data_IF_730755609807
#
_entry.id   IF_730755609807
#
_cell.length_a   1.000
_cell.length_b   1.000
_cell.length_c   1.000
_cell.angle_alpha   90.00
_cell.angle_beta   90.00
_cell.angle_gamma   90.00
#
_symmetry.space_group_name_H-M   'P 1'
#
loop_
_entity.id
_entity.type
_entity.pdbx_description
1 polymer ?
#
# COMPACT_ATOMS: atom_id res chain seq x y z
N UNK A 1 56.31 -1.70 4.91
CA UNK A 1 54.70 -2.55 5.16
C UNK A 1 53.93 -1.96 5.85
N UNK A 2 53.08 -0.83 5.16
CA UNK A 2 51.72 0.13 5.66
C UNK A 2 50.54 -0.64 5.48
N UNK A 3 49.88 -0.93 6.39
CA UNK A 3 48.60 -1.58 6.62
C UNK A 3 47.18 -0.33 6.68
N UNK A 4 47.03 -0.18 5.23
CA UNK A 4 45.63 0.61 5.14
C UNK A 4 44.69 -0.10 5.27
N UNK A 5 44.05 0.82 6.53
CA UNK A 5 42.80 0.33 6.60
C UNK A 5 41.54 0.52 6.15
N UNK A 6 40.79 0.03 4.85
CA UNK A 6 39.58 0.41 4.38
C UNK A 6 38.60 0.37 5.27
N UNK A 7 38.07 1.11 5.41
CA UNK A 7 36.76 1.22 6.52
C UNK A 7 36.05 1.79 5.44
N UNK A 8 35.04 0.76 4.62
CA UNK A 8 33.83 1.43 4.16
C UNK A 8 32.85 1.56 5.28
N UNK A 9 32.39 2.98 4.82
CA UNK A 9 31.44 3.60 5.87
C UNK A 9 30.20 3.71 5.42
N UNK A 10 30.09 2.45 5.68
CA UNK A 10 28.52 1.87 5.57
C UNK A 10 27.83 2.86 5.94
N UNK A 11 26.87 3.95 5.04
CA UNK A 11 26.13 4.78 4.95
C UNK A 11 24.77 4.03 5.69
N UNK A 12 24.86 4.64 6.95
CA UNK A 12 23.62 4.16 7.86
C UNK A 12 22.95 4.53 7.21
N UNK A 13 21.77 4.43 6.29
CA UNK A 13 20.76 4.84 5.79
C UNK A 13 19.96 4.63 7.32
N UNK A 14 20.28 6.13 7.85
CA UNK A 14 19.23 6.85 8.58
C UNK A 14 17.59 6.65 8.23
N UNK A 15 17.24 5.22 8.75
CA UNK A 15 15.63 5.22 9.04
C UNK A 15 15.05 6.17 9.41
N UNK A 16 14.50 7.02 7.92
CA UNK A 16 13.73 7.74 8.26
C UNK A 16 12.85 7.76 9.32
N UNK A 17 12.43 8.30 10.59
CA UNK A 17 11.64 7.99 11.71
C UNK A 17 10.20 8.32 11.14
N UNK A 18 9.73 7.57 10.36
CA UNK A 18 8.37 7.44 9.92
C UNK A 18 7.71 7.24 10.82
N UNK A 19 6.87 8.44 11.89
CA UNK A 19 6.23 8.45 12.60
C UNK A 19 4.96 7.34 11.87
N UNK A 20 4.32 6.77 12.46
CA UNK A 20 3.27 5.49 11.73
C UNK A 20 2.24 7.15 11.54
N UNK A 21 2.28 6.78 9.88
CA UNK A 21 1.06 8.20 9.46
C UNK A 21 -0.36 7.44 9.83
N UNK A 22 -0.72 7.43 11.37
CA UNK A 22 -2.25 7.14 11.16
C UNK A 22 -3.09 7.65 10.59
N UNK A 23 -3.49 7.08 9.39
CA UNK A 23 -4.48 7.42 8.22
C UNK A 23 -5.91 7.18 9.09
N UNK A 24 -7.18 8.00 8.61
CA UNK A 24 -7.95 7.64 9.20
C UNK A 24 -9.03 6.76 9.19
N UNK A 25 -10.04 5.87 9.86
CA UNK A 25 -10.32 4.87 9.47
C UNK A 25 -11.48 4.88 8.26
N UNK A 26 -11.71 5.90 7.91
CA UNK A 26 -12.40 6.38 6.16
C UNK A 26 -11.99 6.48 5.10
N UNK A 27 -10.33 5.92 5.59
CA UNK A 27 -9.25 5.72 4.47
C UNK A 27 -8.37 4.40 4.52
N UNK A 28 -9.74 3.49 5.28
CA UNK A 28 -8.76 2.18 6.07
C UNK A 28 -9.17 1.36 4.89
N UNK A 29 -8.55 0.16 4.22
CA UNK A 29 -9.30 -0.94 3.47
C UNK A 29 -8.34 -1.81 4.30
N UNK A 30 -8.93 -2.91 3.09
CA UNK A 30 -8.84 -4.78 3.65
C UNK A 30 -8.54 -5.11 1.93
N UNK A 31 -7.57 -5.74 1.96
CA UNK A 31 -6.77 -6.23 0.60
C UNK A 31 -6.08 -7.97 0.48
N UNK A 32 -7.07 -8.32 0.32
CA UNK A 32 -6.96 -10.07 0.15
C UNK A 32 -6.64 -10.51 -1.32
N UNK A 33 -5.39 -10.44 -1.68
CA UNK A 33 -4.77 -11.13 -2.50
C UNK A 33 -4.76 -12.62 -2.62
N UNK A 34 -5.21 -13.18 -3.91
CA UNK A 34 -4.84 -14.47 -4.15
C UNK A 34 -3.68 -14.64 -4.07
N UNK A 35 -3.00 -15.64 -3.44
CA UNK A 35 -1.73 -16.20 -3.35
C UNK A 35 -1.43 -16.82 -4.54
N UNK A 36 -2.21 -17.81 -4.82
CA UNK A 36 -1.63 -18.33 -5.88
C UNK A 36 -2.36 -17.76 -7.51
N UNK A 37 -2.50 -16.41 -7.77
CA UNK A 37 -2.08 -15.64 -8.74
C UNK A 37 -1.02 -15.10 -8.67
N UNK A 38 -0.29 -15.74 -9.26
CA UNK A 38 1.01 -15.10 -9.67
C UNK A 38 0.97 -13.34 -9.80
N UNK A 39 1.66 -12.92 -8.70
CA UNK A 39 1.32 -11.35 -8.77
C UNK A 39 2.00 -10.46 -9.52
N UNK A 40 2.75 -11.20 -10.16
CA UNK A 40 3.59 -10.63 -11.45
C UNK A 40 2.86 -10.77 -13.05
N UNK A 41 1.96 -11.28 -13.39
CA UNK A 41 0.89 -11.02 -13.91
C UNK A 41 -0.66 -11.14 -13.95
N UNK A 42 -0.81 -11.10 -12.90
CA UNK A 42 -2.58 -11.07 -12.49
C UNK A 42 -2.96 -10.38 -10.80
N UNK A 43 -3.61 -9.94 -10.64
CA UNK A 43 -4.01 -8.98 -9.38
C UNK A 43 -5.25 -9.47 -9.22
N UNK A 44 -5.87 -10.64 -8.84
CA UNK A 44 -7.22 -10.96 -8.34
C UNK A 44 -6.99 -11.39 -6.83
N UNK A 45 -8.12 -10.55 -6.34
CA UNK A 45 -8.50 -10.58 -5.02
C UNK A 45 -9.81 -9.99 -4.56
N UNK A 46 -9.94 -9.31 -3.89
CA UNK A 46 -10.99 -9.02 -3.04
C UNK A 46 -10.58 -7.54 -2.13
N UNK A 47 -11.35 -6.58 -2.07
CA UNK A 47 -11.27 -5.58 -1.04
C UNK A 47 -12.12 -5.03 -0.94
N UNK A 48 -12.26 -4.55 0.92
CA UNK A 48 -13.15 -3.95 1.44
C UNK A 48 -12.69 -2.67 1.93
N UNK A 49 -14.21 -1.70 2.02
CA UNK A 49 -13.55 -0.36 2.95
C UNK A 49 -13.96 -0.40 4.20
N UNK A 50 -13.31 -0.42 5.03
CA UNK A 50 -13.15 -0.73 6.98
C UNK A 50 -14.58 0.31 7.56
N UNK A 51 -14.93 1.51 6.66
CA UNK A 51 -16.01 2.60 7.49
C UNK A 51 -16.85 1.83 6.57
N UNK A 52 -17.62 1.90 5.36
CA UNK A 52 -18.55 1.69 4.85
C UNK A 52 -19.00 0.46 4.55
N UNK A 53 -18.04 -0.73 4.42
CA UNK A 53 -17.93 -1.94 4.11
C UNK A 53 -18.68 -2.02 2.54
N UNK A 54 -18.29 -1.04 1.71
CA UNK A 54 -18.16 -1.91 0.56
C UNK A 54 -17.27 -2.68 0.42
N UNK A 55 -17.54 -3.55 -0.77
CA UNK A 55 -16.65 -4.72 -1.16
C UNK A 55 -16.50 -4.98 -2.92
N UNK A 56 -15.25 -5.02 -3.26
CA UNK A 56 -15.73 -5.83 -4.49
C UNK A 56 -14.48 -6.47 -4.83
N UNK A 57 -14.59 -7.53 -6.16
CA UNK A 57 -13.53 -8.32 -6.65
C UNK A 57 -12.90 -7.72 -7.45
N UNK A 58 -11.83 -7.92 -7.00
CA UNK A 58 -10.52 -7.04 -8.30
C UNK A 58 -9.92 -8.16 -9.33
N UNK A 59 -9.93 -8.16 -10.34
CA UNK A 59 -8.77 -8.95 -11.37
C UNK A 59 -7.56 -8.13 -12.15
N UNK A 60 -7.89 -7.05 -11.94
CA UNK A 60 -6.46 -5.99 -12.47
C UNK A 60 -6.10 -5.05 -11.51
N UNK A 61 -5.24 -4.12 -11.61
CA UNK A 61 -4.97 -3.02 -11.17
C UNK A 61 -5.33 -1.98 -10.61
N UNK A 62 -6.03 -2.02 -12.49
CA UNK A 62 -7.05 -0.72 -13.13
C UNK A 62 -8.43 -0.76 -11.90
N UNK A 63 -8.84 -1.80 -12.04
CA UNK A 63 -10.02 -2.41 -11.06
C UNK A 63 -10.11 -2.14 -9.66
N UNK A 64 -8.88 -2.42 -9.42
CA UNK A 64 -8.27 -1.59 -7.74
C UNK A 64 -8.73 -0.28 -7.49
N UNK A 65 -7.77 0.42 -8.33
CA UNK A 65 -7.56 1.89 -8.54
C UNK A 65 -9.03 2.55 -8.60
N UNK A 66 -9.76 1.58 -9.17
CA UNK A 66 -10.90 2.64 -8.96
C UNK A 66 -12.03 2.19 -8.45
N UNK A 67 -12.15 1.45 -7.70
CA UNK A 67 -12.50 1.21 -6.45
C UNK A 67 -12.15 2.22 -5.31
N UNK A 68 -10.78 2.41 -5.27
CA UNK A 68 -9.84 3.47 -4.08
C UNK A 68 -10.32 4.79 -4.74
N UNK A 69 -10.91 4.80 -5.77
CA UNK A 69 -11.29 6.06 -6.75
C UNK A 69 -12.74 6.44 -6.17
N UNK A 70 -13.29 5.49 -6.29
CA UNK A 70 -14.86 5.78 -6.37
C UNK A 70 -15.36 5.97 -4.44
N UNK A 71 -14.48 4.91 -3.37
CA UNK A 71 -14.61 5.29 -2.64
C UNK A 71 -14.25 6.41 -2.06
N UNK A 72 -12.87 6.89 -2.18
CA UNK A 72 -12.44 8.22 -1.87
C UNK A 72 -13.13 9.47 -2.08
N UNK A 73 -13.75 9.36 -3.43
CA UNK A 73 -14.47 11.20 -3.68
C UNK A 73 -15.93 10.72 -3.14
N UNK A 74 -16.43 9.60 -2.38
CA UNK A 74 -17.93 9.70 -1.84
C UNK A 74 -17.09 10.48 -0.50
N UNK A 75 -16.32 10.10 -0.13
CA UNK A 75 -15.62 10.74 1.20
C UNK A 75 -15.28 12.12 1.30
N UNK A 76 -14.55 12.80 -0.03
CA UNK A 76 -14.53 13.94 -0.08
C UNK A 76 -15.87 14.80 0.50
N UNK A 77 -15.78 15.69 1.15
CA UNK A 77 -16.38 17.01 1.46
C UNK A 77 -16.64 17.31 0.11
N UNK A 78 -17.87 17.84 -0.47
CA UNK A 78 -18.00 18.72 -1.04
C UNK A 78 -17.64 19.62 -0.87
N UNK A 79 -16.52 20.78 -1.69
CA UNK A 79 -16.09 21.79 -1.23
C UNK A 79 -17.39 23.23 -1.47
#
# INVERSE_FOLDING_TARGET
>A
MARTRNTPRSAQRTASNSAPLELPPDRAFVLRLDAHARPSERLVGRIEHVTSGKVAHVTSLRELVAFLTDVLRDQAPGD
#
